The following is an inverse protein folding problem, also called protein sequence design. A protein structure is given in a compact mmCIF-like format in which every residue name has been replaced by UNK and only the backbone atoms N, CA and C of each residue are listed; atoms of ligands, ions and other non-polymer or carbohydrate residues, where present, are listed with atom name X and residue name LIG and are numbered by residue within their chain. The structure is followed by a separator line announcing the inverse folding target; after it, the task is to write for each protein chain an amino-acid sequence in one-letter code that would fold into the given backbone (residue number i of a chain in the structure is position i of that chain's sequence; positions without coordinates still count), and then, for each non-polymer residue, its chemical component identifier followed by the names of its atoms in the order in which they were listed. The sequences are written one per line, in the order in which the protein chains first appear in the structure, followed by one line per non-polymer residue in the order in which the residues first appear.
data_IF_133550600957
#
_entry.id   IF_133550600957
#
_cell.length_a   1.000
_cell.length_b   1.000
_cell.length_c   1.000
_cell.angle_alpha   90.00
_cell.angle_beta   90.00
_cell.angle_gamma   90.00
#
_symmetry.space_group_name_H-M   'P 1'
#
loop_
_entity.id
_entity.type
_entity.pdbx_description
1 polymer ?
#
# COMPACT_ATOMS: atom_id res chain seq x y z
N UNK A 1 -18.07 -5.16 38.56
CA UNK A 1 -18.28 -3.80 38.35
C UNK A 1 -18.74 -3.22 39.93
N UNK A 2 -18.25 -1.98 40.26
CA UNK A 2 -17.97 -0.81 39.62
C UNK A 2 -19.44 -0.10 40.22
N UNK A 3 -19.30 0.97 40.97
CA UNK A 3 -18.92 2.39 40.53
C UNK A 3 -18.05 2.92 41.78
N UNK A 4 -17.11 3.81 40.67
CA UNK A 4 -16.81 5.04 41.39
C UNK A 4 -17.72 6.28 40.55
N UNK A 5 -17.75 7.39 41.58
CA UNK A 5 -18.33 8.51 40.66
C UNK A 5 -18.53 9.67 41.71
N UNK A 6 -18.32 10.36 42.64
CA UNK A 6 -18.65 11.37 43.02
C UNK A 6 -18.17 12.38 44.08
N UNK A 7 -16.71 12.68 44.19
CA UNK A 7 -15.70 13.34 44.74
C UNK A 7 -15.20 14.40 43.97
N UNK A 8 -15.88 14.71 42.59
CA UNK A 8 -15.41 15.88 42.16
C UNK A 8 -16.41 17.40 42.03
N UNK A 9 -17.82 17.10 42.43
CA UNK A 9 -18.67 18.52 42.71
C UNK A 9 -18.41 18.94 44.22
N UNK A 10 -17.57 18.95 45.24
CA UNK A 10 -17.71 19.34 46.28
C UNK A 10 -16.85 20.31 46.71
N UNK A 11 -15.53 20.10 45.50
CA UNK A 11 -14.32 21.31 45.98
C UNK A 11 -14.35 22.64 45.22
N UNK A 12 -15.53 23.34 44.60
CA UNK A 12 -15.60 24.52 43.89
C UNK A 12 -16.88 25.49 44.98
N UNK A 13 -16.94 24.97 46.18
CA UNK A 13 -17.85 26.06 46.62
C UNK A 13 -17.21 26.99 47.88
N UNK A 14 -16.02 26.62 48.53
CA UNK A 14 -15.35 27.01 49.39
C UNK A 14 -13.79 27.33 49.06
N UNK A 15 -13.79 28.50 48.03
CA UNK A 15 -12.83 29.35 47.63
C UNK A 15 -13.70 31.28 47.39
N UNK A 16 -14.51 31.27 48.66
CA UNK A 16 -14.53 32.67 48.93
C UNK A 16 -14.41 32.91 50.35
N UNK A 17 -13.69 33.62 50.52
CA UNK A 17 -13.30 34.42 51.95
C UNK A 17 -11.49 33.19 52.74
N UNK A 18 -10.76 33.91 53.22
CA UNK A 18 -9.83 33.98 53.53
C UNK A 18 -8.26 33.48 53.16
N UNK A 19 -8.07 34.87 52.75
CA UNK A 19 -6.82 35.28 52.33
C UNK A 19 -5.53 34.61 52.88
N UNK A 20 -4.13 34.82 52.19
CA UNK A 20 -2.80 35.03 52.27
C UNK A 20 -2.22 34.37 54.09
N UNK A 21 -1.83 33.35 53.28
CA UNK A 21 -0.48 32.56 53.58
C UNK A 21 -0.73 31.09 53.56
N UNK A 22 -0.02 30.72 52.27
CA UNK A 22 0.40 29.14 52.68
C UNK A 22 0.80 28.84 51.32
N UNK A 23 1.67 29.77 51.05
CA UNK A 23 2.67 28.70 49.45
C UNK A 23 3.39 27.92 49.87
N UNK A 24 4.10 27.97 51.14
CA UNK A 24 4.41 26.72 51.52
C UNK A 24 4.90 25.51 51.70
N UNK A 25 3.49 25.43 52.36
CA UNK A 25 2.71 23.98 52.59
C UNK A 25 2.43 22.65 51.43
N UNK A 26 2.08 23.52 50.41
CA UNK A 26 1.62 22.88 49.05
C UNK A 26 2.46 22.69 48.11
N UNK A 27 3.88 23.62 47.94
CA UNK A 27 5.38 23.10 47.29
C UNK A 27 5.86 21.85 48.12
N UNK A 28 5.97 21.93 49.33
CA UNK A 28 6.01 20.77 50.17
C UNK A 28 5.14 19.25 49.56
N UNK A 29 4.06 19.17 49.38
CA UNK A 29 3.10 17.88 48.92
C UNK A 29 3.25 17.84 47.79
N UNK A 30 3.73 18.78 46.67
CA UNK A 30 3.87 18.97 45.22
C UNK A 30 5.39 17.92 45.01
N UNK A 31 6.32 18.18 46.26
CA UNK A 31 7.80 17.94 46.12
C UNK A 31 7.50 15.89 46.62
N UNK A 32 6.86 15.71 47.49
CA UNK A 32 6.83 14.04 48.07
C UNK A 32 6.68 13.26 47.26
N UNK A 33 5.50 13.72 45.47
CA UNK A 33 5.14 13.05 44.43
C UNK A 33 5.97 13.48 43.42
N UNK A 34 7.20 14.26 43.72
CA UNK A 34 8.32 14.15 42.47
C UNK A 34 9.08 13.45 42.67
N UNK A 35 9.64 12.68 43.67
CA UNK A 35 10.11 11.99 43.61
C UNK A 35 10.45 10.27 43.86
N UNK A 36 9.76 10.27 42.83
CA UNK A 36 10.33 8.84 42.16
C UNK A 36 9.92 8.37 41.02
N UNK A 37 10.93 9.57 39.91
CA UNK A 37 11.39 9.73 38.87
C UNK A 37 12.91 9.38 38.81
N UNK A 38 13.42 8.16 39.36
CA UNK A 38 15.09 8.18 38.93
C UNK A 38 15.37 8.02 37.57
N UNK A 39 16.15 9.01 37.37
CA UNK A 39 16.37 9.34 35.32
C UNK A 39 16.17 7.77 34.91
N UNK A 40 15.85 7.98 33.71
CA UNK A 40 15.92 7.79 32.03
C UNK A 40 15.90 8.99 31.36
N UNK A 41 16.73 10.16 31.30
CA UNK A 41 16.71 10.84 30.31
C UNK A 41 16.27 10.04 28.98
N UNK A 42 14.57 10.78 29.11
CA UNK A 42 14.20 10.41 27.67
C UNK A 42 14.47 11.01 26.46
N UNK A 43 15.50 10.25 25.82
CA UNK A 43 16.59 10.41 24.56
C UNK A 43 15.05 10.90 23.40
N UNK A 44 14.91 12.46 23.41
CA UNK A 44 14.34 13.12 22.48
C UNK A 44 14.64 12.84 21.32
N UNK A 45 13.43 12.02 21.23
CA UNK A 45 12.84 11.77 19.27
C UNK A 45 12.98 12.46 18.70
N UNK A 46 13.65 12.76 17.35
CA UNK A 46 14.06 13.26 16.41
C UNK A 46 13.00 12.45 14.89
N UNK A 47 12.80 13.38 14.12
CA UNK A 47 12.04 13.67 12.96
C UNK A 47 12.53 14.19 11.61
N UNK A 48 12.36 13.47 10.53
CA UNK A 48 12.70 14.81 9.12
C UNK A 48 11.61 14.09 8.11
N UNK A 49 11.05 15.10 7.27
CA UNK A 49 10.56 14.94 6.22
C UNK A 49 10.50 15.27 5.06
N UNK A 50 10.57 14.95 4.05
CA UNK A 50 10.73 15.66 2.50
C UNK A 50 9.51 16.09 2.14
N UNK A 51 7.78 15.78 3.32
CA UNK A 51 6.60 15.77 2.66
C UNK A 51 6.23 16.47 3.85
N UNK A 52 5.59 17.88 3.12
CA UNK A 52 4.91 18.74 4.26
C UNK A 52 3.26 18.70 4.23
N UNK A 53 2.76 17.50 4.77
CA UNK A 53 1.45 16.83 4.83
C UNK A 53 0.67 16.60 6.35
N UNK A 54 0.40 17.54 6.61
CA UNK A 54 0.01 17.41 8.23
C UNK A 54 -0.70 15.66 9.00
N UNK A 55 -1.10 15.33 8.01
CA UNK A 55 -1.20 13.64 8.57
C UNK A 55 -0.13 12.90 9.11
N UNK A 56 1.34 13.80 8.24
CA UNK A 56 2.74 12.95 9.03
C UNK A 56 3.39 13.83 9.81
N UNK A 57 2.84 14.93 9.77
CA UNK A 57 3.60 16.21 10.88
C UNK A 57 2.69 15.75 12.06
N UNK A 58 1.68 15.90 11.86
CA UNK A 58 0.72 15.74 13.42
C UNK A 58 0.77 14.41 14.08
N UNK A 59 0.92 13.45 13.19
CA UNK A 59 1.30 12.30 13.61
C UNK A 59 2.82 12.31 14.74
N UNK A 60 3.99 12.81 14.46
CA UNK A 60 5.16 12.76 14.89
C UNK A 60 4.84 13.68 16.36
N UNK A 61 4.04 15.15 16.12
CA UNK A 61 4.26 15.89 17.07
C UNK A 61 3.02 15.32 17.98
N UNK A 62 2.23 14.86 17.79
CA UNK A 62 1.03 14.26 18.77
C UNK A 62 2.16 13.39 19.51
N UNK A 63 3.06 12.51 19.14
CA UNK A 63 3.99 11.99 20.29
C UNK A 63 5.38 12.65 20.94
N UNK A 64 5.61 13.69 20.83
CA UNK A 64 6.21 14.72 21.51
C UNK A 64 7.67 14.30 20.68
N UNK A 65 7.78 14.09 19.00
CA UNK A 65 8.81 14.17 18.63
C UNK A 65 9.17 15.64 17.86
N UNK A 66 10.29 15.84 17.21
CA UNK A 66 10.80 17.01 17.10
C UNK A 66 10.92 17.11 15.87
N UNK A 67 11.46 18.02 15.03
CA UNK A 67 11.63 18.24 13.33
C UNK A 67 12.33 18.65 13.51
N UNK A 68 13.62 18.08 12.68
CA UNK A 68 15.05 18.28 12.07
C UNK A 68 15.28 18.27 11.33
N UNK A 69 16.17 19.09 10.39
CA UNK A 69 16.78 19.14 8.98
C UNK A 69 17.44 17.81 8.47
N UNK A 70 17.30 17.38 7.18
CA UNK A 70 18.13 16.35 6.60
C UNK A 70 19.38 15.81 6.81
N UNK A 71 19.78 16.84 7.51
CA UNK A 71 22.02 16.98 7.56
C UNK A 71 22.02 17.17 9.35
N UNK A 72 20.31 17.25 10.16
CA UNK A 72 20.49 17.20 10.97
C UNK A 72 20.88 15.52 11.50
N UNK A 73 20.69 15.05 13.32
CA UNK A 73 20.61 13.73 13.87
C UNK A 73 19.32 13.71 13.73
N UNK A 74 18.74 12.96 13.25
CA UNK A 74 17.38 11.94 12.76
C UNK A 74 17.31 10.86 13.39
N UNK A 75 16.26 10.76 13.97
CA UNK A 75 15.69 9.32 14.35
C UNK A 75 14.56 8.58 13.49
N UNK A 76 13.78 9.26 12.71
CA UNK A 76 12.75 9.16 12.05
C UNK A 76 12.48 9.72 10.74
N UNK A 77 13.00 9.04 8.98
CA UNK A 77 12.48 10.04 8.39
C UNK A 77 12.11 9.31 7.46
N UNK A 78 10.72 10.19 7.11
CA UNK A 78 9.63 9.96 6.11
C UNK A 78 9.85 10.87 5.28
N UNK A 79 11.41 10.30 4.34
CA UNK A 79 11.71 10.97 2.91
C UNK A 79 10.75 10.28 1.43
N UNK A 80 10.95 11.29 0.59
CA UNK A 80 10.61 10.58 -0.49
C UNK A 80 12.08 9.82 -1.45
N UNK A 81 11.36 9.48 -2.46
CA UNK A 81 11.63 7.98 -2.92
C UNK A 81 13.34 8.81 -2.96
N UNK A 82 13.39 9.60 -3.77
CA UNK A 82 14.80 10.22 -4.23
C UNK A 82 15.53 10.22 -3.32
N UNK A 83 15.43 10.93 -2.36
CA UNK A 83 15.90 10.90 -0.74
C UNK A 83 16.98 9.93 -0.35
N UNK A 84 15.54 8.63 -0.35
CA UNK A 84 16.15 7.47 0.23
C UNK A 84 17.06 6.88 -1.08
N UNK A 85 16.83 7.05 -2.51
CA UNK A 85 17.90 6.32 -2.63
C UNK A 85 18.92 7.15 -2.59
N UNK A 86 19.18 8.40 -2.62
CA UNK A 86 20.76 9.04 -2.00
C UNK A 86 21.09 8.50 -0.65
N UNK A 87 20.52 8.35 0.03
CA UNK A 87 20.82 7.85 1.40
C UNK A 87 21.96 6.48 1.18
N UNK A 88 21.14 5.53 0.71
CA UNK A 88 21.52 4.59 0.20
C UNK A 88 22.77 4.71 -1.29
N UNK A 89 23.03 5.78 -1.68
CA UNK A 89 23.52 5.60 -2.81
C UNK A 89 25.27 5.31 -2.16
N UNK A 90 25.63 4.57 -2.91
CA UNK A 90 27.61 4.36 -2.63
C UNK A 90 28.32 5.54 -2.82
N UNK A 91 27.68 6.67 -3.54
CA UNK A 91 28.59 7.74 -3.82
C UNK A 91 28.72 8.73 -2.35
N UNK A 92 27.13 8.89 -1.45
CA UNK A 92 27.37 9.62 -0.56
C UNK A 92 28.11 8.83 0.86
N UNK A 93 28.55 7.61 0.95
CA UNK A 93 29.14 6.82 1.86
C UNK A 93 28.23 6.74 3.12
N UNK A 94 26.95 7.60 3.35
CA UNK A 94 26.08 7.30 4.34
C UNK A 94 25.85 5.81 5.30
N UNK A 95 26.01 6.30 6.58
CA UNK A 95 25.76 4.95 6.98
C UNK A 95 24.70 5.03 8.24
N UNK A 96 23.64 4.73 8.40
CA UNK A 96 22.76 4.85 9.31
C UNK A 96 23.06 4.48 10.65
N UNK A 97 22.80 5.20 11.65
CA UNK A 97 22.81 5.00 13.14
C UNK A 97 21.47 3.73 13.32
N UNK A 98 22.14 2.76 14.44
CA UNK A 98 20.80 1.79 14.94
C UNK A 98 19.15 2.33 15.26
N UNK A 99 19.37 4.05 15.27
CA UNK A 99 18.51 4.38 15.97
C UNK A 99 17.77 5.04 14.92
N UNK A 100 18.00 4.74 13.42
CA UNK A 100 17.50 5.28 12.39
C UNK A 100 16.56 4.28 11.56
N UNK A 101 15.14 5.07 11.40
CA UNK A 101 14.43 4.48 10.37
C UNK A 101 14.26 5.51 8.98
N UNK A 102 13.78 4.60 7.76
CA UNK A 102 13.83 4.98 6.90
C UNK A 102 11.97 4.14 6.08
N UNK A 103 11.38 5.14 5.62
CA UNK A 103 10.04 4.80 5.25
C UNK A 103 9.92 4.11 3.29
N UNK A 104 11.35 3.89 3.01
CA UNK A 104 11.49 3.60 1.76
C UNK A 104 12.54 2.20 1.49
N UNK A 105 12.38 0.95 0.99
CA UNK A 105 13.32 0.18 0.47
C UNK A 105 14.15 0.91 -0.57
N UNK A 106 15.53 0.50 -0.60
CA UNK A 106 16.38 1.17 -2.15
C UNK A 106 16.02 1.24 -3.58
N UNK A 107 15.36 -0.51 -3.36
CA UNK A 107 14.83 -0.88 -4.84
C UNK A 107 13.92 -1.71 -4.91
N UNK A 108 12.63 -0.59 -4.15
CA UNK A 108 11.12 -0.79 -3.72
C UNK A 108 10.26 -0.71 -5.32
N UNK A 109 11.15 0.08 -6.44
CA UNK A 109 10.96 0.14 -7.63
C UNK A 109 10.99 -1.34 -8.32
N UNK A 110 11.32 -2.15 -8.05
CA UNK A 110 11.14 -3.38 -8.71
C UNK A 110 9.42 -3.93 -8.27
N UNK A 111 8.90 -3.75 -7.45
CA UNK A 111 7.89 -3.89 -7.27
C UNK A 111 6.28 -2.93 -7.78
N UNK A 112 7.17 -1.64 -7.55
CA UNK A 112 6.00 -0.46 -8.17
C UNK A 112 6.30 -0.61 -9.43
N UNK A 113 7.46 -0.26 -9.97
CA UNK A 113 7.16 -0.12 -12.03
C UNK A 113 6.98 -1.20 -12.84
N UNK A 114 5.74 -0.94 -13.06
CA UNK A 114 4.98 -2.38 -14.28
C UNK A 114 5.81 -2.95 -15.22
N UNK A 115 6.82 -2.78 -15.63
CA UNK A 115 7.70 -3.67 -16.30
C UNK A 115 8.69 -4.60 -15.55
N UNK A 116 8.53 -4.28 -14.19
CA UNK A 116 9.71 -4.94 -13.44
C UNK A 116 8.91 -6.32 -12.46
N UNK A 117 7.28 -5.22 -12.30
CA UNK A 117 6.33 -6.16 -11.67
C UNK A 117 5.97 -7.08 -12.16
N UNK A 118 6.24 -7.09 -13.52
CA UNK A 118 5.80 -8.20 -14.64
C UNK A 118 6.43 -9.37 -14.38
N UNK A 119 7.84 -8.94 -14.92
CA UNK A 119 9.46 -9.32 -14.81
C UNK A 119 9.07 -10.82 -13.63
N UNK A 120 9.40 -9.75 -12.57
CA UNK A 120 9.40 -10.21 -11.19
C UNK A 120 7.91 -11.97 -11.02
N UNK A 121 6.51 -11.52 -11.47
CA UNK A 121 5.98 -12.46 -11.53
C UNK A 121 6.26 -13.69 -12.51
N UNK A 122 6.39 -13.32 -13.54
CA UNK A 122 7.09 -13.84 -14.72
C UNK A 122 8.03 -15.16 -13.86
N UNK A 123 9.19 -14.64 -13.40
CA UNK A 123 10.15 -15.34 -12.89
C UNK A 123 9.82 -16.28 -11.88
N UNK A 124 9.19 -15.86 -10.55
CA UNK A 124 8.61 -16.31 -9.75
C UNK A 124 7.76 -16.95 -10.21
N UNK A 125 6.39 -17.46 -11.34
CA UNK A 125 5.77 -18.61 -11.56
C UNK A 125 6.80 -20.07 -12.23
N UNK A 126 8.22 -19.41 -12.90
CA UNK A 126 8.90 -20.45 -14.26
C UNK A 126 9.47 -20.62 -12.80
N UNK A 127 9.88 -20.22 -11.84
CA UNK A 127 10.82 -20.72 -10.24
C UNK A 127 9.87 -22.24 -10.12
N UNK A 128 8.75 -22.15 -9.21
CA UNK A 128 7.84 -22.68 -8.91
C UNK A 128 7.19 -23.84 -9.79
N UNK A 129 7.22 -23.91 -11.45
CA UNK A 129 7.70 -24.81 -12.27
C UNK A 129 8.93 -25.58 -12.42
N UNK A 130 9.89 -25.15 -12.07
CA UNK A 130 10.97 -25.57 -12.07
C UNK A 130 11.11 -26.78 -11.02
N UNK A 131 10.44 -26.09 -9.92
CA UNK A 131 10.63 -26.99 -8.50
C UNK A 131 8.94 -27.44 -8.26
N UNK A 132 8.44 -27.62 -9.78
CA UNK A 132 7.37 -28.61 -9.46
C UNK A 132 6.08 -28.47 -8.02
N UNK A 133 6.45 -26.98 -7.60
CA UNK A 133 5.15 -26.68 -6.82
C UNK A 133 3.85 -26.69 -7.32
N UNK A 134 2.94 -27.02 -6.71
CA UNK A 134 1.50 -27.16 -7.26
C UNK A 134 0.84 -25.67 -7.27
N UNK A 135 1.27 -24.88 -7.10
CA UNK A 135 0.76 -23.31 -7.06
C UNK A 135 1.47 -22.78 -8.70
N UNK A 136 1.72 -23.84 -9.41
CA UNK A 136 2.21 -23.27 -10.92
C UNK A 136 1.62 -24.29 -11.87
N UNK A 137 0.81 -24.99 -11.39
CA UNK A 137 -0.49 -25.74 -12.22
C UNK A 137 -0.69 -24.60 -13.40
N UNK A 138 -0.74 -25.10 -14.56
CA UNK A 138 -1.49 -24.59 -15.65
C UNK A 138 -2.88 -24.61 -15.73
N UNK A 139 -3.52 -23.66 -15.99
CA UNK A 139 -4.73 -23.65 -16.20
C UNK A 139 -5.07 -23.66 -17.75
N UNK A 140 -6.64 -23.60 -17.83
CA UNK A 140 -7.16 -23.76 -19.42
C UNK A 140 -6.95 -22.80 -20.74
N UNK A 141 -5.94 -22.67 -21.01
CA UNK A 141 -4.90 -22.06 -22.13
C UNK A 141 -3.41 -21.75 -22.37
N UNK A 142 -3.18 -21.15 -23.26
CA UNK A 142 -1.51 -21.06 -23.46
C UNK A 142 -0.86 -20.04 -22.24
N UNK A 143 -0.32 -19.95 -21.00
CA UNK A 143 -0.13 -18.93 -20.89
C UNK A 143 -0.77 -18.62 -19.74
N UNK A 144 -1.56 -18.98 -19.07
CA UNK A 144 -2.34 -19.12 -17.52
C UNK A 144 -1.94 -20.13 -16.69
N UNK A 145 -2.16 -20.08 -15.42
CA UNK A 145 -1.75 -20.85 -14.02
C UNK A 145 -3.51 -20.61 -13.43
N UNK A 146 -3.44 -21.74 -12.52
CA UNK A 146 -4.79 -21.61 -11.81
C UNK A 146 -4.30 -21.03 -11.09
N UNK A 147 -3.65 -20.75 -10.33
CA UNK A 147 -3.50 -20.10 -8.79
C UNK A 147 -2.79 -18.78 -8.66
N UNK A 148 -1.85 -18.33 -9.64
CA UNK A 148 -1.58 -17.40 -10.39
C UNK A 148 -1.42 -16.47 -11.27
N UNK A 149 -2.78 -16.45 -11.40
CA UNK A 149 -3.00 -15.77 -12.97
C UNK A 149 -4.41 -14.81 -12.29
N UNK A 150 -3.07 -14.02 -11.41
CA UNK A 150 -3.96 -12.57 -10.85
C UNK A 150 -3.02 -11.49 -11.51
N UNK A 151 -2.37 -11.28 -12.72
CA UNK A 151 -2.38 -9.91 -13.38
C UNK A 151 -2.36 -10.09 -14.72
N UNK A 152 -3.37 -8.96 -15.88
CA UNK A 152 -3.15 -8.80 -16.87
C UNK A 152 -2.20 -9.50 -17.66
N UNK A 153 -2.59 -10.39 -18.84
CA UNK A 153 -1.17 -10.32 -19.69
C UNK A 153 -0.57 -9.06 -20.40
N UNK A 154 0.87 -9.33 -19.90
CA UNK A 154 0.97 -8.05 -20.74
C UNK A 154 2.36 -8.12 -21.11
N UNK A 155 3.07 -7.27 -21.97
CA UNK A 155 4.38 -7.30 -22.25
C UNK A 155 4.87 -6.16 -22.10
N UNK A 156 6.39 -5.56 -22.43
CA UNK A 156 7.02 -4.68 -22.40
C UNK A 156 7.70 -3.99 -23.44
N UNK A 157 7.36 -3.33 -24.26
CA UNK A 157 7.95 -2.74 -25.15
C UNK A 157 8.84 -1.65 -25.59
N UNK A 158 9.94 -1.99 -26.28
CA UNK A 158 9.39 -2.31 -27.57
C UNK A 158 10.08 -3.81 -27.90
N UNK A 159 10.35 -5.08 -26.62
CA UNK A 159 11.23 -5.39 -26.54
C UNK A 159 10.10 -6.73 -27.16
N UNK A 160 9.10 -6.73 -26.24
CA UNK A 160 7.97 -8.37 -26.50
C UNK A 160 7.05 -7.63 -27.35
N UNK A 161 7.72 -6.87 -28.14
CA UNK A 161 6.70 -6.67 -29.66
C UNK A 161 6.12 -7.34 -30.58
N UNK A 162 6.90 -8.51 -30.99
CA UNK A 162 6.74 -9.38 -31.71
C UNK A 162 5.65 -10.93 -30.96
N UNK A 163 6.00 -10.47 -29.54
CA UNK A 163 4.97 -11.84 -28.84
C UNK A 163 3.46 -10.99 -28.75
N UNK A 164 3.63 -9.90 -28.33
CA UNK A 164 2.29 -8.87 -28.33
C UNK A 164 1.77 -9.32 -29.66
N UNK A 165 2.12 -8.84 -30.72
CA UNK A 165 1.17 -8.86 -32.05
C UNK A 165 0.82 -10.73 -32.03
N UNK A 166 1.65 -11.82 -31.87
CA UNK A 166 1.36 -13.00 -31.74
C UNK A 166 -0.25 -13.23 -30.90
N UNK A 167 0.01 -12.71 -29.41
CA UNK A 167 -1.03 -13.06 -28.66
C UNK A 167 -2.56 -12.05 -29.06
N UNK A 168 -2.25 -10.39 -29.79
CA UNK A 168 -3.03 -9.69 -30.21
C UNK A 168 -3.58 -10.37 -31.52
N UNK A 169 -2.98 -11.15 -32.43
CA UNK A 169 -3.86 -11.97 -33.49
C UNK A 169 -4.66 -13.23 -33.01
N UNK A 170 -4.62 -13.83 -31.83
CA UNK A 170 -5.57 -14.72 -31.58
C UNK A 170 -6.68 -14.22 -31.12
N UNK A 171 -6.69 -13.08 -30.61
CA UNK A 171 -8.37 -12.18 -30.39
C UNK A 171 -8.27 -10.45 -31.44
N UNK A 172 -8.44 -10.54 -31.88
CA UNK A 172 -8.08 -9.28 -32.89
C UNK A 172 -8.85 -7.99 -32.38
N UNK A 173 -10.20 -8.45 -31.88
CA UNK A 173 -11.24 -7.63 -31.10
C UNK A 173 -10.83 -7.13 -29.57
N UNK A 174 -9.70 -7.94 -29.37
CA UNK A 174 -9.01 -7.42 -27.80
C UNK A 174 -9.00 -6.32 -27.68
N UNK A 175 -9.33 -5.18 -26.40
CA UNK A 175 -8.61 -4.17 -26.22
C UNK A 175 -7.59 -4.34 -25.75
N UNK A 176 -7.11 -3.30 -25.40
CA UNK A 176 -5.33 -3.33 -24.76
C UNK A 176 -5.11 -1.95 -24.01
N UNK A 177 -4.35 -1.91 -23.26
CA UNK A 177 -4.23 -0.44 -22.46
C UNK A 177 -2.92 -0.34 -22.16
N UNK A 178 -2.21 1.16 -22.87
CA UNK A 178 -1.07 0.97 -23.04
C UNK A 178 -0.38 2.00 -21.68
N UNK A 179 0.49 2.03 -20.80
CA UNK A 179 0.76 2.65 -19.80
C UNK A 179 2.30 2.72 -20.10
N UNK A 180 2.83 3.92 -19.43
CA UNK A 180 4.55 3.85 -19.19
C UNK A 180 4.83 3.39 -18.09
N UNK A 181 6.11 2.69 -18.15
CA UNK A 181 6.36 1.95 -17.29
C UNK A 181 6.81 2.93 -15.57
N UNK A 182 7.38 3.68 -15.71
CA UNK A 182 7.70 4.64 -14.66
C UNK A 182 6.83 5.88 -14.19
N UNK A 183 5.46 5.84 -14.75
CA UNK A 183 4.60 6.94 -14.74
C UNK A 183 3.22 6.42 -13.97
N UNK A 184 2.44 7.37 -13.35
CA UNK A 184 1.71 7.45 -12.14
C UNK A 184 0.58 8.11 -12.44
N UNK A 185 -0.74 8.30 -11.56
CA UNK A 185 -1.99 9.17 -11.95
C UNK A 185 -2.77 9.38 -13.05
N UNK A 186 -2.25 8.05 -14.58
CA UNK A 186 -2.94 7.73 -15.39
C UNK A 186 -2.76 9.09 -16.56
N UNK A 187 -1.02 9.36 -16.40
CA UNK A 187 -0.22 10.27 -17.09
C UNK A 187 0.17 9.34 -18.56
N UNK A 188 -0.45 9.54 -19.61
CA UNK A 188 0.03 9.08 -21.29
C UNK A 188 -0.29 7.81 -21.22
N UNK A 189 -1.36 7.31 -20.59
CA UNK A 189 -2.18 5.90 -21.05
C UNK A 189 -3.14 6.54 -21.88
N UNK A 190 -3.52 5.41 -22.62
CA UNK A 190 -4.18 4.96 -23.57
C UNK A 190 -4.60 3.69 -24.27
N UNK A 191 -5.93 3.97 -25.04
CA UNK A 191 -6.34 2.34 -25.15
C UNK A 191 -6.09 2.03 -26.67
N UNK A 192 -5.52 0.60 -27.05
CA UNK A 192 -5.74 0.23 -28.32
C UNK A 192 -6.53 -0.82 -28.58
N UNK A 193 -7.61 -1.13 -29.85
CA UNK A 193 -8.43 -1.59 -29.72
C UNK A 193 -7.71 -2.54 -31.67
N UNK A 194 -6.76 -1.70 -32.40
CA UNK A 194 -6.45 -1.91 -33.86
C UNK A 194 -4.61 -1.62 -33.70
N UNK A 195 -3.95 -2.70 -34.38
CA UNK A 195 -2.84 -2.47 -34.20
C UNK A 195 -1.78 -1.15 -34.84
N UNK A 196 -3.23 -0.88 -36.06
CA UNK A 196 -3.08 0.81 -36.38
C UNK A 196 -2.24 1.40 -35.86
N UNK A 197 -3.11 1.62 -34.47
CA UNK A 197 -3.38 2.72 -33.47
C UNK A 197 -1.72 2.39 -33.01
N UNK A 198 -1.42 1.60 -32.47
CA UNK A 198 0.48 0.86 -32.09
C UNK A 198 1.20 1.45 -33.04
N UNK A 199 1.23 1.02 -34.59
CA UNK A 199 2.09 1.51 -35.35
C UNK A 199 2.17 3.21 -35.57
N UNK A 200 0.98 3.99 -35.48
CA UNK A 200 1.18 5.39 -35.41
C UNK A 200 1.53 5.74 -34.17
N UNK A 201 1.88 5.60 -33.09
CA UNK A 201 2.11 5.98 -32.30
C UNK A 201 3.90 5.48 -31.91
N UNK A 202 3.94 4.18 -32.55
CA UNK A 202 5.46 4.07 -32.44
C UNK A 202 6.52 4.78 -33.75
N UNK A 203 5.58 5.06 -34.52
CA UNK A 203 6.30 6.61 -35.51
C UNK A 203 6.65 7.60 -35.09
N UNK A 204 5.51 7.93 -33.97
CA UNK A 204 5.30 9.15 -33.56
C UNK A 204 6.37 9.81 -32.60
N UNK A 205 6.62 8.49 -31.72
CA UNK A 205 7.87 7.83 -30.43
C UNK A 205 9.12 8.28 -31.40
N UNK A 206 9.39 7.97 -32.84
CA UNK A 206 10.83 7.49 -33.49
C UNK A 206 10.54 8.63 -34.00
N UNK A 207 9.66 10.15 -34.14
CA UNK A 207 10.17 11.57 -34.61
C UNK A 207 11.13 12.53 -33.91
N UNK A 208 12.08 12.66 -34.22
CA UNK A 208 13.42 13.51 -33.76
C UNK A 208 13.05 14.51 -33.15
N UNK A 209 12.01 15.62 -33.83
CA UNK A 209 11.56 16.69 -32.76
C UNK A 209 10.33 16.11 -31.58
N UNK A 210 10.62 15.25 -31.08
CA UNK A 210 9.85 14.64 -29.54
C UNK A 210 10.60 13.51 -29.02
N UNK A 211 12.23 14.16 -29.19
CA UNK A 211 13.11 13.26 -27.79
C UNK A 211 12.73 12.81 -26.80
N UNK A 212 11.37 13.38 -25.84
CA UNK A 212 11.04 12.39 -25.06
C UNK A 212 10.02 11.59 -24.78
N UNK A 213 9.75 11.01 -25.94
CA UNK A 213 9.02 9.67 -26.29
C UNK A 213 9.93 8.29 -26.40
N UNK A 214 11.29 8.86 -27.30
CA UNK A 214 12.05 7.68 -27.45
C UNK A 214 12.74 7.23 -26.74
N UNK A 215 12.83 7.66 -24.87
CA UNK A 215 13.22 7.32 -23.59
C UNK A 215 12.41 6.40 -23.29
N UNK A 216 10.83 6.40 -22.90
CA UNK A 216 10.22 5.94 -21.79
C UNK A 216 10.01 4.78 -22.78
N UNK A 217 10.02 3.60 -21.52
CA UNK A 217 9.49 2.18 -21.82
C UNK A 217 7.96 2.11 -21.60
N UNK A 218 7.08 1.20 -22.44
CA UNK A 218 5.64 1.41 -21.79
C UNK A 218 5.79 0.17 -21.46
N UNK A 219 4.06 -0.22 -21.06
CA UNK A 219 3.65 -2.11 -21.05
C UNK A 219 2.31 -2.00 -21.55
N UNK A 220 2.08 -2.68 -22.37
CA UNK A 220 0.75 -2.95 -23.03
C UNK A 220 0.11 -4.17 -22.12
N UNK A 221 -0.66 -3.92 -22.01
CA UNK A 221 -1.51 -5.01 -21.01
C UNK A 221 -3.19 -5.21 -21.25
N UNK A 222 -3.53 -6.06 -21.51
CA UNK A 222 -4.97 -6.66 -21.83
C UNK A 222 -5.72 -5.66 -21.00
N UNK A 223 -6.58 -5.57 -21.31
CA UNK A 223 -7.78 -4.23 -20.90
C UNK A 223 -9.03 -5.13 -20.14
N UNK A 224 -9.32 -4.92 -18.73
CA UNK A 224 -10.40 -5.65 -18.54
C UNK A 224 -11.81 -4.91 -19.10
N UNK A 225 -12.67 -5.80 -19.65
CA UNK A 225 -13.33 -4.96 -20.32
C UNK A 225 -14.39 -5.45 -19.66
N UNK A 226 -14.72 -6.55 -19.03
CA UNK A 226 -15.82 -6.69 -18.07
C UNK A 226 -15.77 -6.32 -16.46
N UNK A 227 -15.35 -5.45 -16.20
CA UNK A 227 -15.15 -4.92 -14.67
C UNK A 227 -16.89 -5.28 -13.98
N UNK A 228 -16.43 -5.62 -12.57
CA UNK A 228 -17.49 -5.31 -11.83
C UNK A 228 -18.10 -4.25 -11.73
N UNK A 229 -19.40 -3.60 -11.94
CA UNK A 229 -20.07 -2.46 -11.40
C UNK A 229 -20.97 -2.19 -10.67
N UNK A 230 -20.43 -1.02 -9.96
CA UNK A 230 -22.01 -0.65 -9.03
C UNK A 230 -22.92 0.81 -9.87
N UNK A 231 -23.89 0.76 -9.80
CA UNK A 231 -24.48 1.35 -9.89
C UNK A 231 -24.38 2.06 -11.57
N UNK A 232 -23.85 0.41 -12.16
CA UNK A 232 -23.65 1.01 -13.81
C UNK A 232 -21.81 1.55 -13.87
N UNK A 233 -21.41 1.80 -13.09
CA UNK A 233 -19.74 2.78 -13.11
C UNK A 233 -18.49 1.98 -12.42
N UNK A 234 -17.38 1.61 -13.48
CA UNK A 234 -16.19 1.84 -13.16
C UNK A 234 -15.50 2.04 -11.63
N UNK A 235 -14.99 0.87 -11.09
CA UNK A 235 -14.06 1.12 -9.83
C UNK A 235 -12.95 0.75 -9.88
N UNK A 236 -12.10 1.13 -9.43
CA UNK A 236 -10.58 0.41 -8.62
C UNK A 236 -10.86 0.38 -6.99
N UNK A 237 -9.82 -1.08 -6.57
CA UNK A 237 -9.89 -0.97 -5.23
C UNK A 237 -8.16 -0.48 -4.26
N UNK A 238 -7.83 0.49 -3.91
CA UNK A 238 -7.16 1.09 -3.37
C UNK A 238 -6.63 0.24 -1.86
N UNK A 239 -5.58 -0.73 -1.50
CA UNK A 239 -5.56 -1.05 -0.18
C UNK A 239 -4.04 -0.77 0.11
N UNK A 240 -4.17 -0.94 1.10
CA UNK A 240 -2.47 -0.59 2.10
C UNK A 240 -1.83 -1.21 2.44
N UNK A 241 -0.60 -1.87 2.39
CA UNK A 241 0.57 -3.10 2.89
C UNK A 241 1.71 -2.89 3.29
N UNK A 242 1.35 -2.53 4.71
CA UNK A 242 2.94 -2.12 5.04
C UNK A 242 3.54 -3.65 5.05
N UNK A 243 5.18 -3.22 4.60
CA UNK A 243 6.30 -4.22 4.61
C UNK A 243 7.40 -3.69 5.79
N UNK A 244 7.19 -4.75 6.83
CA UNK A 244 8.49 -4.26 7.42
C UNK A 244 9.66 -5.31 7.54
N UNK A 245 10.01 -5.94 6.42
CA UNK A 245 10.58 -6.71 6.09
C UNK A 245 10.86 -7.59 4.83
N UNK A 246 11.50 -8.13 3.67
CA UNK A 246 11.46 -8.63 2.91
C UNK A 246 11.98 -10.38 3.52
N UNK A 247 13.36 -10.15 3.80
CA UNK A 247 14.24 -11.16 4.43
C UNK A 247 14.39 -11.25 5.95
N UNK A 248 13.31 -12.46 6.96
CA UNK A 248 11.91 -12.90 6.17
C UNK A 248 11.07 -12.14 5.94
N UNK A 249 10.09 -12.31 5.16
CA UNK A 249 8.88 -11.68 4.15
C UNK A 249 8.03 -11.24 5.66
N UNK A 250 7.97 -9.79 5.64
CA UNK A 250 6.99 -9.55 7.11
C UNK A 250 5.76 -8.76 6.41
N UNK A 251 4.35 -8.75 6.47
CA UNK A 251 3.66 -8.04 5.44
C UNK A 251 2.58 -7.60 6.90
N UNK A 252 1.88 -6.92 5.92
CA UNK A 252 0.41 -6.07 7.02
C UNK A 252 -0.19 -5.27 6.17
N UNK A 253 -1.70 -6.20 6.70
CA UNK A 253 -2.58 -5.81 5.59
C UNK A 253 -4.07 -4.65 6.13
N UNK A 254 -3.66 -2.96 5.74
CA UNK A 254 -4.55 -1.93 6.48
C UNK A 254 -6.09 -2.87 6.49
N UNK A 255 -6.93 -2.77 7.39
CA UNK A 255 -8.12 -2.80 6.79
C UNK A 255 -8.93 -2.14 6.57
N UNK A 256 -8.72 -0.35 6.41
CA UNK A 256 -8.98 0.40 5.84
C UNK A 256 -8.64 0.71 4.67
N UNK A 257 -9.44 0.76 3.52
CA UNK A 257 -9.33 1.66 2.18
C UNK A 257 -10.01 1.60 1.43
N UNK A 258 -10.13 1.88 -0.22
CA UNK A 258 -11.52 2.73 -0.11
C UNK A 258 -11.64 2.08 -2.10
N UNK A 259 -12.52 1.95 -2.68
CA UNK A 259 -13.06 2.11 -4.03
C UNK A 259 -12.80 3.53 -4.75
N UNK A 260 -12.15 3.78 -5.56
CA UNK A 260 -12.15 4.84 -6.65
C UNK A 260 -13.31 4.67 -7.93
N UNK A 261 -14.39 5.58 -8.09
CA UNK A 261 -15.37 5.20 -9.14
C UNK A 261 -14.88 6.50 -10.26
N UNK A 262 -15.26 5.46 -11.03
CA UNK A 262 -15.51 7.18 -12.88
C UNK A 262 -16.32 7.34 -12.19
N UNK A 263 -16.13 8.86 -12.77
CA UNK A 263 -17.78 9.33 -12.80
C UNK A 263 -18.78 9.53 -13.92
N UNK A 264 -18.50 8.77 -14.72
CA UNK A 264 -19.39 8.25 -15.86
C UNK A 264 -19.91 6.50 -16.18
N UNK A 265 -21.05 6.51 -16.05
CA UNK A 265 -21.37 5.18 -16.51
C UNK A 265 -20.31 3.92 -17.11
N UNK A 266 -19.63 3.01 -17.17
CA UNK A 266 -19.13 2.25 -18.00
C UNK A 266 -19.79 2.02 -18.99
N UNK A 267 -19.11 2.09 -20.56
CA UNK A 267 -19.68 2.15 -21.90
C UNK A 267 -18.05 1.05 -22.74
N UNK A 268 -18.33 0.06 -23.48
CA UNK A 268 -17.68 -0.17 -23.80
C UNK A 268 -17.18 -0.04 -25.40
N UNK A 269 -18.45 0.56 -25.99
CA UNK A 269 -18.67 1.01 -26.96
C UNK A 269 -17.22 1.64 -27.90
N UNK A 270 -16.94 1.28 -28.86
CA UNK A 270 -15.73 2.07 -29.92
C UNK A 270 -15.85 3.41 -29.85
N UNK A 271 -17.01 4.04 -29.73
CA UNK A 271 -17.19 5.78 -30.08
C UNK A 271 -16.01 6.05 -28.70
N UNK A 272 -16.49 5.51 -27.58
CA UNK A 272 -16.18 6.14 -25.77
C UNK A 272 -14.15 6.06 -25.00
N UNK A 273 -13.70 4.90 -26.05
CA UNK A 273 -12.52 4.24 -26.09
C UNK A 273 -11.58 4.95 -25.72
N UNK A 274 -11.89 7.00 -26.19
CA UNK A 274 -10.82 7.73 -26.51
C UNK A 274 -11.22 8.73 -25.49
N UNK A 275 -12.18 8.47 -24.46
CA UNK A 275 -13.13 9.13 -23.28
C UNK A 275 -12.22 8.10 -22.33
N UNK A 276 -11.53 9.06 -21.89
CA UNK A 276 -10.45 8.13 -20.57
C UNK A 276 -11.51 8.84 -19.09
N UNK A 277 -12.13 9.66 -19.22
CA UNK A 277 -13.46 9.61 -18.01
C UNK A 277 -13.91 8.05 -17.73
N UNK A 278 -14.66 7.23 -18.46
CA UNK A 278 -15.21 6.10 -18.41
C UNK A 278 -13.87 4.98 -18.15
N UNK A 279 -12.62 5.10 -18.81
CA UNK A 279 -11.89 3.65 -18.39
C UNK A 279 -11.05 4.03 -16.95
N UNK A 280 -10.47 5.24 -16.53
CA UNK A 280 -8.94 5.79 -16.02
C UNK A 280 -10.37 6.04 -14.50
N UNK A 281 -10.24 5.84 -13.30
CA UNK A 281 -10.91 6.06 -12.13
C UNK A 281 -10.13 6.67 -11.48
N UNK A 282 -8.13 7.17 -11.92
CA UNK A 282 -7.39 8.34 -10.93
C UNK A 282 -7.94 9.92 -10.63
N UNK A 283 -8.76 10.07 -9.39
CA UNK A 283 -8.85 10.85 -8.85
C UNK A 283 -8.56 12.35 -10.04
N UNK A 284 -7.07 12.19 -10.12
CA UNK A 284 -6.33 13.16 -11.43
C UNK A 284 -7.29 13.49 -12.49
N UNK A 285 -7.86 12.53 -13.25
CA UNK A 285 -8.94 12.54 -14.66
C UNK A 285 -10.20 13.00 -13.85
N UNK A 286 -10.35 12.26 -12.48
CA UNK A 286 -12.26 12.19 -12.39
C UNK A 286 -12.29 13.39 -12.34
N UNK A 287 -11.78 14.63 -11.16
CA UNK A 287 -12.16 15.44 -10.69
C UNK A 287 -12.69 16.90 -11.21
N UNK A 288 -12.17 16.71 -12.87
CA UNK A 288 -12.68 17.10 -13.95
C UNK A 288 -14.15 17.05 -14.65
N UNK A 289 -14.64 15.53 -13.85
CA UNK A 289 -15.98 15.78 -14.31
C UNK A 289 -16.92 16.42 -14.07
N UNK A 290 -17.96 16.51 -14.56
CA UNK A 290 -19.37 17.07 -14.54
C UNK A 290 -20.16 16.50 -13.12
N UNK A 291 -19.94 15.03 -12.62
CA UNK A 291 -20.76 14.36 -11.86
C UNK A 291 -20.21 13.81 -10.44
N UNK A 292 -18.89 14.93 -10.40
CA UNK A 292 -17.92 14.61 -9.16
C UNK A 292 -18.42 15.09 -8.23
N UNK A 293 -18.87 13.91 -7.13
CA UNK A 293 -20.01 14.60 -5.94
C UNK A 293 -18.40 14.78 -4.87
N UNK A 294 -17.91 15.78 -4.62
CA UNK A 294 -17.22 16.58 -3.74
C UNK A 294 -16.60 15.77 -2.17
N UNK A 295 -18.64 15.61 -1.51
CA UNK A 295 -18.54 15.46 -0.28
C UNK A 295 -17.71 14.06 -0.43
N UNK A 296 -18.23 12.85 -0.88
CA UNK A 296 -17.90 11.66 -1.15
C UNK A 296 -16.37 11.27 -1.85
N UNK A 297 -16.45 12.39 -2.92
CA UNK A 297 -15.00 12.21 -3.89
C UNK A 297 -14.92 11.03 -4.71
N UNK A 298 -16.21 10.24 -5.05
CA UNK A 298 -16.39 9.43 -5.91
C UNK A 298 -15.60 8.20 -5.14
N UNK A 299 -15.63 8.28 -3.79
CA UNK A 299 -14.85 6.90 -3.09
C UNK A 299 -16.16 5.84 -2.48
N UNK A 300 -15.89 4.67 -2.38
CA UNK A 300 -16.61 4.35 -1.50
C UNK A 300 -15.76 3.43 -0.23
N UNK A 301 -15.75 2.97 0.88
CA UNK A 301 -15.36 2.16 1.93
C UNK A 301 -14.86 0.98 1.24
N UNK A 302 -13.48 0.01 1.63
CA UNK A 302 -13.75 -1.42 1.40
C UNK A 302 -15.21 -2.23 2.17
N UNK A 303 -15.38 -1.35 3.67
CA UNK A 303 -16.01 -1.87 4.27
C UNK A 303 -17.35 -1.87 3.39
N UNK A 304 -17.86 -0.76 3.43
CA UNK A 304 -19.35 -0.76 2.53
C UNK A 304 -18.99 -1.84 0.85
N UNK A 305 -18.12 -1.30 0.17
CA UNK A 305 -18.22 -2.86 -0.84
C UNK A 305 -17.98 -4.22 -0.18
N UNK A 306 -17.66 -4.49 0.74
CA UNK A 306 -17.85 -6.09 1.73
C UNK A 306 -19.26 -6.21 1.99
N UNK A 307 -19.92 -5.14 2.34
CA UNK A 307 -21.23 -5.06 2.62
C UNK A 307 -22.07 -5.32 2.00
N UNK A 308 -21.93 -4.53 0.68
CA UNK A 308 -22.95 -4.53 -0.50
C UNK A 308 -22.26 -5.58 -1.34
N UNK A 309 -21.52 -6.74 -1.36
CA UNK A 309 -20.99 -8.17 -1.78
C UNK A 309 -21.77 -8.94 -0.93
N UNK A 310 -21.45 -8.46 0.00
CA UNK A 310 -22.47 -9.86 1.01
C UNK A 310 -23.98 -9.62 1.19
N UNK A 311 -24.30 -8.57 0.90
CA UNK A 311 -25.52 -8.13 0.64
C UNK A 311 -26.27 -9.26 -0.69
N UNK A 312 -25.43 -8.86 -2.04
CA UNK A 312 -26.02 -8.79 -3.34
C UNK A 312 -25.50 -10.42 -3.93
N UNK A 313 -24.57 -10.66 -2.96
CA UNK A 313 -23.56 -12.40 -3.84
C UNK A 313 -23.33 -13.02 -2.96
N UNK A 314 -23.36 -12.61 -1.75
CA UNK A 314 -23.72 -13.86 -0.25
C UNK A 314 -22.17 -13.74 0.50
N UNK A 315 -22.21 -13.99 1.71
CA UNK A 315 -21.14 -13.86 2.60
C UNK A 315 -20.06 -14.95 2.35
N UNK A 316 -20.22 -16.18 1.91
CA UNK A 316 -19.41 -16.92 1.08
C UNK A 316 -18.84 -16.44 0.33
N UNK A 317 -19.21 -16.38 -0.71
CA UNK A 317 -18.69 -15.67 -2.12
C UNK A 317 -17.89 -14.41 -1.89
N UNK A 318 -18.41 -13.24 -1.33
CA UNK A 318 -17.40 -12.25 -0.79
C UNK A 318 -16.05 -12.95 0.08
N UNK A 319 -16.41 -13.84 1.17
CA UNK A 319 -15.51 -14.26 1.66
C UNK A 319 -14.06 -14.62 1.01
N UNK A 320 -14.30 -15.36 -0.19
CA UNK A 320 -14.13 -16.00 -0.97
C UNK A 320 -12.86 -14.75 -2.11
N UNK A 321 -13.58 -14.06 -2.61
CA UNK A 321 -13.14 -12.52 -3.30
C UNK A 321 -11.70 -12.33 -2.13
N UNK A 322 -12.36 -11.48 -1.25
CA UNK A 322 -11.31 -11.40 -0.25
C UNK A 322 -10.09 -11.82 -0.10
N UNK A 323 -10.15 -13.34 0.05
CA UNK A 323 -8.87 -14.40 0.51
C UNK A 323 -8.08 -14.01 -1.36
N UNK A 324 -9.04 -13.97 -2.45
CA UNK A 324 -8.22 -14.18 -3.43
C UNK A 324 -7.90 -12.61 -4.07
N UNK A 325 -8.08 -11.34 -2.95
CA UNK A 325 -7.50 -10.50 -3.07
C UNK A 325 -6.19 -10.31 -2.29
N UNK A 326 -6.24 -10.98 -0.73
CA UNK A 326 -4.91 -11.33 -0.35
C UNK A 326 -4.26 -12.05 -0.60
N UNK A 327 -4.34 -13.10 -1.53
CA UNK A 327 -3.64 -14.20 -2.29
C UNK A 327 -3.27 -13.89 -3.25
N UNK A 328 -3.25 -12.43 -4.14
CA UNK A 328 -2.67 -11.75 -5.34
C UNK A 328 -1.63 -10.91 -4.49
N UNK A 329 -1.50 -10.10 -3.46
CA UNK A 329 -0.85 -8.92 -2.79
C UNK A 329 0.43 -10.15 -1.99
N UNK A 330 -0.17 -11.43 -1.48
CA UNK A 330 1.42 -12.43 -1.03
C UNK A 330 2.03 -12.74 -2.17
N UNK A 331 1.62 -13.17 -3.41
CA UNK A 331 2.21 -14.03 -4.67
C UNK A 331 2.95 -12.51 -4.96
N UNK A 332 2.59 -11.49 -5.12
CA UNK A 332 3.00 -10.64 -5.81
C UNK A 332 4.74 -10.26 -4.64
N UNK A 333 3.68 -10.26 -3.57
CA UNK A 333 5.55 -9.82 -2.77
C UNK A 333 6.79 -10.68 -2.59
N UNK A 334 5.77 -11.92 -2.86
CA UNK A 334 6.40 -13.12 -2.99
C UNK A 334 7.76 -13.52 -4.19
N UNK A 335 7.15 -12.76 -5.14
CA UNK A 335 7.51 -12.58 -6.77
C UNK A 335 8.57 -11.97 -6.85
N UNK A 336 9.07 -11.02 -5.62
CA UNK A 336 9.84 -9.49 -5.56
C UNK A 336 10.61 -10.38 -4.09
N UNK A 337 10.76 -10.71 -3.61
CA UNK A 337 11.33 -10.89 -2.01
C UNK A 337 13.12 -11.13 -2.59
N UNK A 338 13.11 -12.32 -3.48
CA UNK A 338 14.45 -12.42 -3.62
C UNK A 338 15.37 -11.59 -4.31
N UNK A 339 14.88 -10.51 -4.77
CA UNK A 339 15.16 -9.23 -5.45
C UNK A 339 15.27 -8.03 -4.68
N UNK A 340 14.64 -7.92 -3.17
CA UNK A 340 14.79 -6.85 -2.68
C UNK A 340 15.98 -6.62 -1.86
N UNK A 341 16.06 -5.45 -1.78
CA UNK A 341 17.51 -4.91 -1.37
C UNK A 341 16.97 -4.84 0.21
N UNK A 342 16.80 -5.78 1.21
CA UNK A 342 16.82 -5.80 2.49
C UNK A 342 17.56 -5.51 3.69
N UNK A 343 16.79 -4.01 4.10
CA UNK A 343 17.63 -3.59 5.30
C UNK A 343 16.90 -3.37 6.30
N UNK A 344 16.99 -3.34 7.08
CA UNK A 344 16.69 -3.71 8.66
C UNK A 344 16.30 -2.21 9.19
N UNK A 345 17.16 -0.67 8.77
CA UNK A 345 16.68 0.30 8.97
C UNK A 345 15.11 0.82 7.90
N UNK A 346 14.96 0.19 7.14
CA UNK A 346 13.64 0.23 6.26
C UNK A 346 12.33 -0.56 6.72
N UNK A 347 10.92 0.28 6.25
CA UNK A 347 9.78 -0.22 6.15
C UNK A 347 9.16 0.44 5.08
N UNK A 348 8.21 -0.15 4.70
CA UNK A 348 7.81 0.42 3.08
C UNK A 348 5.75 0.02 3.32
N UNK A 349 5.12 1.83 3.45
CA UNK A 349 3.69 0.81 2.99
C UNK A 349 3.28 1.36 1.67
N UNK A 350 2.96 0.19 0.83
CA UNK A 350 2.34 0.56 -0.74
C UNK A 350 1.19 0.41 -0.64
N UNK A 351 0.58 1.20 -1.61
CA UNK A 351 -0.64 1.26 -2.71
C UNK A 351 -0.96 0.46 -3.04
N UNK A 352 -1.70 -0.92 -3.12
CA UNK A 352 -1.88 -1.50 -4.20
C UNK A 352 -3.36 -1.09 -4.66
N UNK A 353 -3.65 -1.21 -6.41
CA UNK A 353 -4.50 -1.13 -7.12
C UNK A 353 -5.06 -1.97 -7.96
N UNK A 354 -6.12 -2.87 -6.98
CA UNK A 354 -7.09 -3.87 -7.64
C UNK A 354 -7.85 -3.68 -8.87
N UNK A 355 -8.73 -4.30 -9.77
CA UNK A 355 -9.90 -4.26 -10.69
C UNK A 355 -10.30 -5.75 -9.88
N UNK A 356 -11.67 -5.65 -9.81
CA UNK A 356 -12.30 -6.73 -9.69
C UNK A 356 -13.44 -7.08 -10.98
N UNK A 357 -13.11 -8.19 -11.72
CA UNK A 357 -14.03 -8.40 -12.45
C UNK A 357 -15.36 -8.81 -12.36
N UNK A 358 -16.25 -8.97 -13.70
CA UNK A 358 -17.56 -9.42 -13.26
C UNK A 358 -17.87 -10.53 -12.85
N UNK A 359 -16.82 -12.07 -12.95
CA UNK A 359 -16.76 -12.95 -12.53
C UNK A 359 -15.90 -12.95 -10.19
N UNK A 360 -16.01 -11.60 -10.26
CA UNK A 360 -15.21 -11.62 -9.25
C UNK A 360 -13.98 -12.32 -8.93
N UNK A 361 -13.30 -12.36 -9.91
CA UNK A 361 -11.72 -12.32 -9.94
C UNK A 361 -11.02 -11.44 -9.64
N UNK A 362 -9.90 -10.53 -9.12
CA UNK A 362 -9.37 -10.04 -8.59
C UNK A 362 -8.14 -10.05 -9.28
N UNK A 363 -7.63 -8.51 -9.87
CA UNK A 363 -6.57 -8.44 -11.00
C UNK A 363 -5.86 -7.38 -10.36
N UNK A 364 -4.08 -7.53 -10.07
CA UNK A 364 -3.59 -7.07 -9.84
C UNK A 364 -3.21 -5.63 -10.68
N UNK A 365 -3.33 -4.50 -10.72
CA UNK A 365 -2.85 -3.64 -11.79
C UNK A 365 -1.84 -2.83 -11.58
N UNK A 366 -1.35 -2.15 -10.53
CA UNK A 366 -0.04 -1.71 -10.12
C UNK A 366 -0.47 -1.42 -8.73
N UNK A 367 1.27 -1.01 -8.12
CA UNK A 367 1.63 -1.13 -7.28
C UNK A 367 2.41 0.11 -6.54
N UNK A 368 2.00 0.86 -5.81
CA UNK A 368 2.30 2.21 -5.83
C UNK A 368 3.47 2.72 -4.72
N UNK A 369 4.49 2.90 -4.68
CA UNK A 369 5.45 3.37 -3.68
C UNK A 369 4.74 5.10 -2.78
N UNK A 370 5.17 5.06 -1.57
CA UNK A 370 4.38 6.53 -1.87
C UNK A 370 2.83 6.57 -1.91
N UNK A 371 1.76 5.89 -1.00
CA UNK A 371 0.45 5.92 -2.04
C UNK A 371 0.16 7.50 -1.11
N UNK A 372 -0.67 8.41 -2.60
CA UNK A 372 -1.08 9.60 -2.35
C UNK A 372 -1.47 9.87 -0.43
N UNK A 373 -0.78 10.66 0.18
CA UNK A 373 -1.23 11.03 1.49
C UNK A 373 -2.24 12.44 1.46
N UNK A 374 -2.62 12.66 0.13
CA UNK A 374 -3.55 14.09 0.21
C UNK A 374 -5.06 13.95 0.64
N UNK A 375 -5.46 14.73 1.13
CA UNK A 375 -6.63 14.20 1.86
C UNK A 375 -7.98 15.32 1.22
N UNK A 376 -8.85 14.25 0.56
CA UNK A 376 -9.28 14.92 -0.31
C UNK A 376 -11.15 15.17 0.77
N UNK A 377 -11.44 14.59 1.47
CA UNK A 377 -12.65 14.07 2.22
C UNK A 377 -11.99 13.56 3.98
N UNK A 378 -13.12 14.27 4.52
CA UNK A 378 -12.67 13.83 5.71
C UNK A 378 -12.70 12.47 6.12
N UNK A 379 -13.08 11.75 5.53
CA UNK A 379 -12.91 10.16 5.60
C UNK A 379 -10.89 9.69 5.21
N UNK A 380 -11.16 10.58 4.38
CA UNK A 380 -9.45 10.22 3.40
C UNK A 380 -8.91 10.95 4.36
N UNK A 381 -9.40 12.17 5.05
CA UNK A 381 -8.34 12.41 6.08
C UNK A 381 -8.06 11.24 7.39
N UNK A 382 -9.35 10.79 7.89
CA UNK A 382 -9.26 10.18 9.13
C UNK A 382 -8.65 8.87 8.42
N UNK A 383 -8.92 8.32 7.81
CA UNK A 383 -8.16 7.31 7.38
C UNK A 383 -6.44 7.31 7.48
N UNK A 384 -6.41 8.34 6.57
CA UNK A 384 -4.75 8.94 6.35
C UNK A 384 -3.83 9.17 7.34
N UNK A 385 -4.69 9.63 8.98
CA UNK A 385 -4.11 9.91 10.00
C UNK A 385 -4.09 8.52 10.91
N UNK A 386 -4.96 8.07 10.81
CA UNK A 386 -5.25 6.58 11.20
C UNK A 386 -3.70 5.67 10.31
N UNK A 387 -4.19 5.33 9.48
CA UNK A 387 -2.43 5.13 8.67
C UNK A 387 -1.14 4.98 8.90
N UNK A 388 -0.88 5.99 9.13
CA UNK A 388 0.19 6.81 9.44
C UNK A 388 0.27 6.37 10.94
N UNK A 389 -0.35 6.31 11.98
CA UNK A 389 -0.55 6.66 13.27
C UNK A 389 0.06 4.96 13.22
N UNK A 390 -0.93 3.77 13.05
CA UNK A 390 -0.11 2.60 12.88
C UNK A 390 0.58 1.86 12.63
N UNK A 391 1.50 2.68 11.20
CA UNK A 391 2.30 2.58 10.46
C UNK A 391 3.33 2.96 11.52
N UNK A 392 3.34 3.55 12.73
CA UNK A 392 4.68 4.24 13.28
C UNK A 392 4.42 3.10 14.74
N UNK A 393 3.11 2.78 15.08
CA UNK A 393 2.87 1.95 15.99
C UNK A 393 3.96 0.51 15.93
N UNK A 394 3.70 0.11 14.63
CA UNK A 394 4.38 -1.49 14.32
C UNK A 394 5.38 -1.26 14.33
N UNK A 395 6.62 0.24 13.38
CA UNK A 395 7.79 0.25 13.37
C UNK A 395 8.94 0.70 13.86
N UNK A 396 8.04 1.21 15.33
CA UNK A 396 8.64 2.01 16.10
C UNK A 396 8.46 1.17 17.42
N UNK A 397 9.38 0.63 18.25
CA UNK A 397 8.80 -0.15 19.76
C UNK A 397 8.54 0.77 20.65
N UNK A 398 7.57 0.03 21.55
CA UNK A 398 6.59 0.93 22.60
C UNK A 398 7.62 2.02 23.86
N UNK A 399 8.56 1.46 23.58
CA UNK A 399 9.54 2.01 24.41
C UNK A 399 9.57 3.75 23.67
N UNK A 400 9.25 3.68 22.32
CA UNK A 400 9.08 5.08 21.46
C UNK A 400 10.04 5.47 20.91
N UNK A 401 11.51 5.15 21.27
CA UNK A 401 12.74 5.06 20.15
C UNK A 401 13.47 4.29 19.06
N UNK A 402 13.07 4.53 17.88
CA UNK A 402 13.74 3.51 16.97
C UNK A 402 14.47 2.82 16.92
N UNK A 403 14.79 1.41 16.52
CA UNK A 403 15.64 0.85 17.03
C UNK A 403 15.81 -0.31 15.66
N UNK A 404 16.99 -0.41 15.09
CA UNK A 404 16.74 -1.76 13.79
C UNK A 404 16.85 -3.10 14.22
N UNK A 405 16.87 -3.20 15.88
CA UNK A 405 16.89 -4.52 16.20
C UNK A 405 15.22 -4.98 16.68
N UNK A 406 14.58 -3.79 17.15
CA UNK A 406 12.98 -3.97 16.77
C UNK A 406 12.63 -5.06 15.70
N UNK A 407 12.05 -6.22 15.93
CA UNK A 407 11.30 -7.11 15.37
C UNK A 407 10.32 -6.87 14.33
N UNK A 408 9.45 -5.64 14.53
CA UNK A 408 8.51 -5.00 13.83
C UNK A 408 7.37 -5.95 13.83
N UNK A 409 7.16 -6.38 15.11
CA UNK A 409 6.02 -7.25 15.24
C UNK A 409 5.94 -7.37 16.82
N UNK A 410 4.94 -6.20 16.82
CA UNK A 410 4.00 -5.54 17.79
C UNK A 410 3.09 -6.65 18.55
N UNK A 411 2.53 -7.03 19.56
CA UNK A 411 1.46 -7.39 20.28
C UNK A 411 -0.37 -6.83 19.23
N UNK A 412 -1.00 -7.91 19.31
CA UNK A 412 -1.74 -7.71 18.16
C UNK A 412 -2.46 -5.91 18.64
N UNK A 413 -2.71 -5.42 19.47
CA UNK A 413 -3.39 -4.33 20.43
C UNK A 413 -3.10 -3.12 19.40
N UNK A 414 -1.81 -3.08 19.83
CA UNK A 414 -1.02 -2.39 18.69
C UNK A 414 -0.42 -2.27 17.23
N UNK A 415 -1.54 -3.10 16.47
CA UNK A 415 -1.53 -3.37 14.99
C UNK A 415 -2.70 -2.17 14.51
N UNK A 416 -3.44 -2.00 15.64
CA UNK A 416 -4.22 -0.75 15.32
C UNK A 416 -5.44 -1.73 13.88
N UNK A 417 -5.34 -0.67 13.15
CA UNK A 417 -6.28 -1.28 11.68
C UNK A 417 -4.96 -2.59 10.58
N UNK A 418 -3.99 -2.52 11.23
CA UNK A 418 -3.52 -3.62 10.68
C UNK A 418 -3.90 -5.17 10.83
N UNK A 419 -3.30 -6.06 10.13
CA UNK A 419 -3.95 -7.11 10.16
C UNK A 419 -2.43 -8.04 9.70
N UNK A 420 -1.71 -9.11 10.69
CA UNK A 420 -1.12 -9.84 10.07
C UNK A 420 -1.66 -10.07 8.44
N UNK A 421 -0.69 -10.05 7.48
CA UNK A 421 -0.86 -10.73 6.27
C UNK A 421 0.41 -11.67 6.20
N UNK A 422 1.14 -11.65 6.39
CA UNK A 422 2.15 -12.82 6.28
C UNK A 422 3.38 -12.49 7.32
N UNK A 423 3.76 -13.32 8.15
CA UNK A 423 5.26 -13.45 8.51
C UNK A 423 5.81 -14.87 8.41
N UNK A 424 6.76 -14.49 7.55
CA UNK A 424 7.81 -16.21 7.03
C UNK A 424 8.19 -16.75 8.07
N UNK A 425 8.72 -16.46 9.21
CA UNK A 425 9.23 -16.79 10.57
C UNK A 425 8.26 -17.96 11.22
N UNK A 426 6.90 -16.89 11.74
CA UNK A 426 5.93 -17.10 12.29
C UNK A 426 5.45 -18.50 11.44
N UNK A 427 4.94 -18.76 9.99
CA UNK A 427 4.67 -19.79 9.20
C UNK A 427 5.58 -20.91 9.26
N UNK A 428 7.17 -20.21 9.14
CA UNK A 428 8.22 -21.92 9.24
C UNK A 428 8.20 -22.55 10.73
N UNK A 429 8.04 -21.76 11.55
CA UNK A 429 7.66 -22.25 13.23
C UNK A 429 6.52 -23.28 13.05
N UNK A 430 5.46 -22.48 12.88
CA UNK A 430 3.98 -23.53 12.73
C UNK A 430 4.39 -25.23 11.82
N UNK A 431 5.49 -24.87 10.59
CA UNK A 431 5.32 -26.35 10.07
C UNK A 431 6.12 -26.78 11.05
N UNK A 432 7.33 -26.20 11.62
CA UNK A 432 8.25 -27.78 12.57
C UNK A 432 7.56 -28.07 13.36
N UNK A 433 6.31 -27.09 14.07
CA UNK A 433 5.63 -27.99 15.01
C UNK A 433 4.61 -28.57 15.16
N UNK A 434 4.32 -28.49 13.52
CA UNK A 434 3.18 -29.68 12.92
C UNK A 434 3.99 -30.77 12.61
N UNK A 435 5.52 -30.66 11.88
CA UNK A 435 6.34 -31.94 11.74
C UNK A 435 6.53 -32.44 13.13
N UNK A 436 6.88 -31.76 13.92
CA UNK A 436 7.14 -32.26 15.08
C UNK A 436 6.43 -33.29 15.91
N UNK A 437 4.63 -32.87 15.44
CA UNK A 437 3.96 -33.91 16.58
C UNK A 437 3.21 -33.34 17.15
N UNK A 438 3.57 -31.72 17.81
CA UNK A 438 3.43 -30.79 18.52
C UNK A 438 2.02 -30.36 18.56
N UNK A 439 1.27 -30.01 17.26
CA UNK A 439 -0.15 -29.60 17.01
C UNK A 439 -1.29 -30.69 16.83
N UNK A 440 -2.71 -30.31 17.00
CA UNK A 440 -3.57 -30.99 16.88
C UNK A 440 -4.33 -29.81 16.18
N UNK A 441 -4.72 -29.94 14.74
CA UNK A 441 -5.50 -29.26 14.10
C UNK A 441 -5.99 -27.58 13.93
N UNK A 442 -5.39 -26.61 13.73
CA UNK A 442 -6.23 -25.69 13.12
C UNK A 442 -5.67 -25.31 11.62
N UNK A 443 -7.08 -24.99 10.70
CA UNK A 443 -6.53 -24.54 9.36
C UNK A 443 -5.74 -23.94 9.31
N UNK A 444 -5.31 -24.69 8.57
CA UNK A 444 -3.98 -23.65 7.54
C UNK A 444 -4.26 -22.94 6.34
N UNK A 445 -4.43 -21.19 6.76
CA UNK A 445 -5.50 -20.57 6.06
C UNK A 445 -4.17 -19.88 4.74
N UNK A 446 -2.88 -20.58 4.45
CA UNK A 446 -1.79 -21.00 3.89
C UNK A 446 -1.97 -21.68 2.52
N UNK A 447 -2.16 -22.88 3.03
CA UNK A 447 -2.04 -23.94 1.70
C UNK A 447 -2.65 -23.48 0.62
#
# INVERSE_FOLDING_TARGET
MSPRFDVIFHAFTCLRDFGKNHSNTLRKVLNIYRVSASGTDKTKVTFCTDVDKSVIVHNFEKRGWVQVGPEDDWNFYWAVTQSCRNIFSVETGYRMDDKQIINHFPNHYELTRKDLLVKNIKRYRKELEREGNPLAERGDGPGKYLYLDFIPITFVLPADYNMFVEEYRKSPQSTWIMKPCGKSQGAGIFLINKLSKLKKWSREAKNPFNPNLTKESYVISRYIDNPLLIGGKKFDLRLYVLITSFRPLKAYLFKLGFCRFCTVKYDTSIQELDNMYVHLTNVSVQKHGEEYNSKHGGKLSVHNLRLYLESTRGKAVTEKLFANITWCIVHSLKAVAPVMANDRHCFECYGYDIIIDNDLKPWLIEVNASPSLTSTTVNDRILKYKLIDNIISIVVPPEGVPDVRWNKCPPPEALGNFELLLDEELVAQEEKEYSSGKYRSSSSKWK
#
